data_IF_334142119266
#
_entry.id   IF_334142119266
#
_cell.length_a   1.000
_cell.length_b   1.000
_cell.length_c   1.000
_cell.angle_alpha   90.00
_cell.angle_beta   90.00
_cell.angle_gamma   90.00
#
_symmetry.space_group_name_H-M   'P 1'
#
loop_
_entity.id
_entity.type
_entity.pdbx_description
1 polymer ?
#
# COMPACT_ATOMS: atom_id res chain seq x y z
N UNK A 1 46.22 39.43 -6.49
CA UNK A 1 45.74 38.09 -6.06
C UNK A 1 47.02 37.14 -5.93
N UNK A 2 47.54 36.32 -4.91
CA UNK A 2 48.43 35.75 -4.82
C UNK A 2 48.83 34.27 -5.73
N UNK A 3 49.76 33.68 -5.65
CA UNK A 3 49.94 32.47 -6.75
C UNK A 3 49.20 31.53 -5.84
N UNK A 4 49.30 31.81 -4.44
CA UNK A 4 49.04 30.64 -3.89
C UNK A 4 47.16 30.58 -3.85
N UNK A 5 46.66 31.22 -4.11
CA UNK A 5 45.24 31.35 -4.40
C UNK A 5 45.02 30.86 -5.41
N UNK A 6 45.03 31.06 -6.44
CA UNK A 6 45.32 30.13 -8.30
C UNK A 6 45.52 28.75 -7.74
N UNK A 7 46.46 28.05 -7.07
CA UNK A 7 46.73 26.71 -6.57
C UNK A 7 45.60 25.97 -5.86
N UNK A 8 45.37 27.09 -4.84
CA UNK A 8 44.29 26.84 -3.99
C UNK A 8 43.24 26.31 -4.68
N UNK A 9 42.37 27.51 -5.68
CA UNK A 9 41.45 27.35 -6.26
C UNK A 9 41.70 26.01 -7.05
N UNK A 10 42.48 25.84 -8.02
CA UNK A 10 42.62 24.38 -8.63
C UNK A 10 42.90 22.79 -8.19
N UNK A 11 43.23 23.05 -6.91
CA UNK A 11 43.31 21.99 -6.07
C UNK A 11 41.60 21.59 -5.55
N UNK A 12 40.75 23.03 -5.04
CA UNK A 12 39.60 22.40 -5.11
C UNK A 12 38.71 22.34 -6.14
N UNK A 13 38.84 23.05 -7.49
CA UNK A 13 37.77 22.99 -8.58
C UNK A 13 38.44 21.00 -8.74
N UNK A 14 39.90 20.52 -8.76
CA UNK A 14 40.09 19.15 -8.95
C UNK A 14 39.35 18.17 -7.71
N UNK A 15 39.33 18.30 -7.03
CA UNK A 15 38.46 17.56 -5.43
C UNK A 15 36.89 17.60 -6.14
N UNK A 16 36.22 18.41 -6.38
CA UNK A 16 34.94 18.86 -7.07
C UNK A 16 34.56 17.94 -8.10
N UNK A 17 35.57 18.07 -9.14
CA UNK A 17 35.51 17.24 -10.21
C UNK A 17 35.08 15.96 -9.85
N UNK A 18 36.36 15.35 -9.08
CA UNK A 18 36.62 14.03 -8.72
C UNK A 18 35.12 13.74 -7.48
N UNK A 19 34.99 14.13 -6.69
CA UNK A 19 33.82 14.03 -5.96
C UNK A 19 32.46 13.84 -7.04
N UNK A 20 32.74 14.75 -7.24
CA UNK A 20 31.21 14.69 -8.84
C UNK A 20 31.00 13.14 -9.34
N UNK A 21 32.87 12.52 -9.98
CA UNK A 21 32.79 11.53 -10.88
C UNK A 21 32.65 10.24 -10.00
N UNK A 22 33.23 10.72 -8.51
CA UNK A 22 32.41 9.25 -7.57
C UNK A 22 31.31 9.13 -7.39
N UNK A 23 30.69 10.31 -7.08
CA UNK A 23 28.75 10.54 -6.94
C UNK A 23 28.04 9.60 -8.86
N UNK A 24 29.02 9.96 -9.83
CA UNK A 24 28.16 9.43 -10.96
C UNK A 24 28.70 7.96 -10.54
N UNK A 25 29.76 7.40 -10.27
CA UNK A 25 30.10 6.26 -10.99
C UNK A 25 29.09 5.54 -9.55
N UNK A 26 28.76 6.22 -8.74
CA UNK A 26 28.32 5.31 -7.49
C UNK A 26 26.74 5.36 -7.70
N UNK A 27 25.96 6.28 -8.46
CA UNK A 27 24.68 6.05 -9.03
C UNK A 27 24.67 5.25 -10.15
N UNK A 28 25.55 5.31 -10.87
CA UNK A 28 25.73 3.94 -11.73
C UNK A 28 25.57 2.69 -11.71
N UNK A 29 26.41 2.06 -10.85
CA UNK A 29 27.04 1.23 -10.03
C UNK A 29 25.19 0.33 -9.43
N UNK A 30 24.33 1.83 -8.60
CA UNK A 30 23.70 1.55 -7.93
C UNK A 30 22.27 1.55 -9.17
N UNK A 31 22.59 1.85 -10.20
CA UNK A 31 21.38 1.89 -11.18
C UNK A 31 21.41 -0.10 -12.33
N UNK A 32 22.91 0.23 -11.82
CA UNK A 32 22.74 -1.43 -12.90
C UNK A 32 22.67 -2.40 -11.70
N UNK A 33 23.03 -1.86 -10.24
CA UNK A 33 22.55 -3.18 -9.06
C UNK A 33 21.08 -3.70 -9.07
N UNK A 34 20.40 -2.09 -9.47
CA UNK A 34 18.77 -2.12 -8.98
C UNK A 34 18.13 -3.21 -10.55
N UNK A 35 18.70 -2.65 -11.52
CA UNK A 35 18.13 -3.62 -12.73
C UNK A 35 18.27 -5.00 -12.58
N UNK A 36 19.69 -5.45 -12.10
CA UNK A 36 19.73 -6.98 -11.94
C UNK A 36 18.55 -7.11 -10.78
N UNK A 37 18.64 -6.60 -9.75
CA UNK A 37 17.44 -6.96 -8.65
C UNK A 37 15.98 -7.16 -9.68
N UNK A 38 15.99 -6.35 -10.08
CA UNK A 38 14.18 -6.32 -11.02
C UNK A 38 14.24 -7.54 -11.82
N UNK A 39 15.43 -7.58 -13.07
CA UNK A 39 15.18 -8.85 -13.68
C UNK A 39 15.54 -9.66 -13.89
N UNK A 40 16.44 -9.86 -12.21
CA UNK A 40 17.11 -11.74 -12.32
C UNK A 40 15.55 -12.13 -11.65
N UNK A 41 14.08 -11.78 -11.81
CA UNK A 41 13.62 -13.40 -11.40
C UNK A 41 11.96 -12.85 -12.30
N UNK A 42 11.14 -13.73 -12.77
CA UNK A 42 10.11 -13.90 -13.41
C UNK A 42 8.92 -13.20 -12.03
N UNK A 43 8.01 -13.68 -12.07
CA UNK A 43 6.99 -13.33 -10.96
C UNK A 43 6.76 -13.77 -9.46
N UNK A 44 6.46 -12.86 -8.61
CA UNK A 44 6.72 -13.61 -7.23
C UNK A 44 5.82 -14.70 -7.07
N UNK A 45 6.44 -15.74 -7.06
CA UNK A 45 6.41 -17.64 -6.64
C UNK A 45 5.01 -17.34 -5.45
N UNK A 46 4.88 -16.37 -4.61
CA UNK A 46 3.65 -16.39 -3.52
C UNK A 46 2.11 -15.45 -4.28
N UNK A 47 2.35 -14.88 -5.40
CA UNK A 47 1.75 -14.26 -6.72
C UNK A 47 0.80 -15.48 -6.68
N UNK A 48 -0.34 -15.53 -6.69
CA UNK A 48 -1.63 -15.76 -7.59
C UNK A 48 -2.36 -15.36 -8.39
N UNK A 49 -1.28 -15.19 -9.63
CA UNK A 49 -2.32 -14.19 -10.85
C UNK A 49 -3.46 -14.80 -11.39
N UNK A 50 -3.64 -13.99 -12.33
CA UNK A 50 -4.83 -13.59 -12.92
C UNK A 50 -4.31 -14.50 -14.52
N UNK A 51 -5.52 -14.97 -15.06
CA UNK A 51 -5.51 -15.51 -16.52
C UNK A 51 -5.38 -14.68 -17.39
N UNK A 52 -5.91 -13.55 -17.35
CA UNK A 52 -5.76 -12.21 -18.51
C UNK A 52 -4.45 -11.64 -18.32
N UNK A 53 -4.25 -11.76 -19.57
CA UNK A 53 -3.47 -10.66 -20.01
C UNK A 53 -3.76 -8.86 -20.18
N UNK A 54 -4.65 -8.42 -20.45
CA UNK A 54 -5.13 -6.94 -20.70
C UNK A 54 -5.24 -6.51 -19.05
N UNK A 55 -4.37 -5.41 -19.07
CA UNK A 55 -4.43 -4.79 -17.96
C UNK A 55 -5.60 -4.08 -17.48
N UNK A 56 -6.42 -3.58 -18.59
CA UNK A 56 -7.75 -2.94 -18.50
C UNK A 56 -8.53 -3.44 -17.31
N UNK A 57 -8.80 -4.65 -17.55
CA UNK A 57 -9.32 -5.91 -16.56
C UNK A 57 -9.50 -6.18 -15.39
N UNK A 58 -7.70 -6.11 -15.47
CA UNK A 58 -7.32 -7.19 -13.98
C UNK A 58 -6.77 -6.13 -12.86
N UNK A 59 -7.40 -6.96 -12.09
CA UNK A 59 -7.09 -6.14 -10.52
C UNK A 59 -6.04 -7.01 -9.42
N UNK A 60 -5.06 -6.44 -9.12
CA UNK A 60 -4.24 -6.92 -7.96
C UNK A 60 -4.81 -6.91 -6.79
N UNK A 61 -5.04 -7.67 -6.09
CA UNK A 61 -5.54 -7.28 -4.37
C UNK A 61 -4.13 -7.73 -3.93
N UNK A 62 -3.98 -6.60 -2.83
CA UNK A 62 -2.12 -7.28 -1.85
C UNK A 62 -2.98 -7.20 -0.64
N UNK A 63 -3.03 -8.61 -0.15
CA UNK A 63 -3.62 -9.47 1.24
C UNK A 63 -2.64 -9.24 2.31
N UNK A 64 -3.51 -8.66 3.42
CA UNK A 64 -2.41 -9.15 5.03
C UNK A 64 -2.85 -10.83 5.26
N UNK A 65 -1.71 -11.50 5.14
CA UNK A 65 -0.76 -12.41 5.66
C UNK A 65 -1.32 -13.36 4.81
N UNK A 66 -0.80 -14.87 5.17
CA UNK A 66 -1.49 -15.91 4.10
C UNK A 66 -2.56 -16.48 4.90
N UNK A 67 -3.09 -16.70 6.02
CA UNK A 67 -4.36 -16.41 6.81
C UNK A 67 -5.77 -16.30 6.12
N UNK A 68 -5.46 -14.71 5.44
CA UNK A 68 -6.58 -14.35 4.62
C UNK A 68 -6.10 -14.59 3.21
N UNK A 69 -4.54 -15.02 2.63
CA UNK A 69 -4.82 -15.21 1.51
C UNK A 69 -5.36 -16.60 0.92
N UNK A 70 -5.61 -17.79 1.91
CA UNK A 70 -6.14 -18.63 1.69
C UNK A 70 -7.86 -18.38 1.03
N UNK A 71 -8.49 -17.62 1.81
CA UNK A 71 -9.54 -17.73 1.60
C UNK A 71 -9.93 -16.66 0.36
N UNK A 72 -9.05 -15.60 -0.03
CA UNK A 72 -9.04 -14.68 -0.98
C UNK A 72 -8.86 -15.35 -2.36
N UNK A 73 -7.64 -16.26 -2.11
CA UNK A 73 -7.24 -17.36 -3.68
C UNK A 73 -8.45 -17.76 -4.06
N UNK A 74 -9.29 -18.55 -3.21
CA UNK A 74 -10.29 -19.29 -3.50
C UNK A 74 -12.09 -18.38 -3.44
N UNK A 75 -11.99 -17.20 -3.11
CA UNK A 75 -13.25 -16.64 -3.63
C UNK A 75 -13.03 -15.92 -4.91
N UNK A 76 -11.79 -15.21 -5.24
CA UNK A 76 -11.42 -14.12 -6.47
C UNK A 76 -12.12 -15.34 -8.10
N UNK A 77 -12.67 -14.60 -8.79
CA UNK A 77 -12.33 -14.56 -10.17
C UNK A 77 -10.84 -14.31 -10.74
N UNK A 78 -10.71 -15.77 -10.80
CA UNK A 78 -9.14 -16.35 -11.25
C UNK A 78 -8.66 -15.43 -12.63
N UNK A 79 -9.95 -15.32 -13.51
CA UNK A 79 -9.75 -14.69 -15.03
C UNK A 79 -9.06 -13.27 -14.68
N UNK A 80 -9.99 -12.54 -13.69
CA UNK A 80 -9.40 -10.97 -13.82
C UNK A 80 -8.75 -10.55 -12.23
N UNK A 81 -8.70 -11.45 -11.62
CA UNK A 81 -8.24 -10.96 -10.35
C UNK A 81 -7.10 -12.03 -9.59
N UNK A 82 -6.09 -10.93 -9.07
CA UNK A 82 -4.76 -11.54 -8.87
C UNK A 82 -4.55 -11.42 -7.66
N UNK A 83 -4.29 -12.44 -6.31
CA UNK A 83 -4.17 -12.00 -5.23
C UNK A 83 -1.98 -12.31 -4.69
N UNK A 84 -2.00 -10.83 -4.05
CA UNK A 84 -0.16 -11.12 -3.92
C UNK A 84 -0.13 -11.13 -1.91
N UNK A 85 -0.15 -11.95 -1.47
CA UNK A 85 -0.09 -12.09 0.03
C UNK A 85 0.91 -11.27 0.45
N UNK A 86 1.41 -10.68 1.29
CA UNK A 86 2.03 -9.58 2.05
C UNK A 86 2.26 -10.06 3.09
N UNK A 87 3.73 -10.91 3.79
CA UNK A 87 3.90 -11.86 5.55
C UNK A 87 4.07 -10.30 6.54
N UNK A 88 3.35 -9.87 7.22
CA UNK A 88 3.78 -9.02 8.35
C UNK A 88 3.47 -7.86 7.52
N UNK A 89 4.28 -6.81 8.42
CA UNK A 89 4.38 -5.76 8.40
C UNK A 89 5.52 -5.44 7.39
N UNK A 90 5.63 -4.68 6.10
CA UNK A 90 6.40 -4.25 5.21
C UNK A 90 7.21 -3.35 6.01
N UNK A 91 8.78 -3.38 5.07
CA UNK A 91 9.65 -2.06 6.10
C UNK A 91 9.20 -1.04 5.57
N UNK A 92 9.15 -0.20 6.77
CA UNK A 92 9.30 1.71 6.54
C UNK A 92 10.06 2.11 5.56
N UNK A 93 9.44 2.54 4.29
CA UNK A 93 10.63 2.67 3.07
C UNK A 93 11.33 4.01 3.39
N UNK A 94 9.86 4.93 4.14
CA UNK A 94 10.82 6.54 4.83
C UNK A 94 11.80 6.62 5.73
N UNK A 95 11.76 5.21 6.67
CA UNK A 95 12.90 5.28 7.44
C UNK A 95 14.39 4.16 6.83
N UNK A 96 13.94 4.06 5.92
CA UNK A 96 15.24 3.23 4.72
C UNK A 96 16.02 3.88 4.15
N UNK A 97 17.17 3.45 3.25
CA UNK A 97 17.42 4.17 2.30
C UNK A 97 17.03 3.04 0.79
N UNK A 98 16.87 3.61 -0.06
CA UNK A 98 16.08 2.46 -1.13
C UNK A 98 16.69 1.61 -1.59
N UNK A 99 18.14 1.25 -1.26
CA UNK A 99 19.13 0.22 -1.40
C UNK A 99 18.67 -0.73 -0.46
N UNK A 100 18.39 -0.55 1.20
CA UNK A 100 17.76 -1.29 1.20
C UNK A 100 16.29 -1.71 1.44
N UNK A 101 15.50 -1.00 1.16
CA UNK A 101 14.42 -1.31 0.94
C UNK A 101 14.18 -2.15 -0.52
N UNK A 102 14.81 -1.86 -1.53
CA UNK A 102 14.84 -2.79 -2.67
C UNK A 102 15.09 -4.94 -2.67
N UNK A 103 16.29 -4.86 -1.14
CA UNK A 103 16.81 -5.63 -0.75
C UNK A 103 15.65 -6.38 0.09
N UNK A 104 14.19 -5.69 0.22
CA UNK A 104 13.45 -6.32 1.04
C UNK A 104 12.58 -7.15 0.15
N UNK A 105 11.82 -8.99 0.55
CA UNK A 105 11.58 -9.48 -0.09
C UNK A 105 10.07 -9.35 -0.55
N UNK A 106 9.32 -8.59 0.35
CA UNK A 106 7.59 -8.10 -0.10
C UNK A 106 7.83 -7.00 -1.02
N UNK A 107 8.84 -5.85 -0.47
CA UNK A 107 9.23 -4.53 -1.38
C UNK A 107 9.67 -5.10 -2.64
N UNK A 108 10.47 -5.95 -3.29
CA UNK A 108 10.78 -6.80 -4.10
C UNK A 108 9.68 -7.37 -4.89
N UNK A 109 8.65 -8.54 -4.38
CA UNK A 109 7.61 -8.86 -4.70
C UNK A 109 6.42 -7.68 -5.24
N UNK A 110 5.91 -6.54 -4.66
CA UNK A 110 5.08 -5.67 -4.67
C UNK A 110 5.65 -5.27 -6.35
N UNK A 111 7.00 -4.70 -6.24
CA UNK A 111 7.42 -4.59 -7.49
C UNK A 111 7.43 -4.65 -8.74
N UNK A 112 7.59 -6.09 -8.84
CA UNK A 112 7.66 -7.22 -9.90
C UNK A 112 6.25 -7.35 -9.86
N UNK A 113 5.40 -7.93 -8.88
CA UNK A 113 4.00 -8.06 -9.63
C UNK A 113 3.17 -7.07 -10.08
N UNK A 114 3.33 -5.54 -10.00
CA UNK A 114 3.03 -4.48 -10.59
C UNK A 114 3.62 -4.22 -12.30
N UNK A 115 4.67 -4.24 -12.15
CA UNK A 115 5.32 -4.25 -13.28
C UNK A 115 6.02 -2.95 -13.84
N UNK A 116 5.34 -1.59 -13.40
CA UNK A 116 5.69 -0.70 -13.75
C UNK A 116 7.11 0.33 -13.31
N UNK A 117 7.92 -0.34 -12.87
CA UNK A 117 9.41 0.12 -12.16
C UNK A 117 8.99 0.67 -11.23
N UNK A 118 9.74 1.65 -10.58
CA UNK A 118 9.97 2.66 -9.41
C UNK A 118 10.79 4.10 -9.85
N UNK A 119 10.18 5.16 -9.03
CA UNK A 119 10.42 6.35 -10.04
C UNK A 119 11.20 6.93 -11.20
N UNK A 120 12.47 6.98 -11.25
CA UNK A 120 13.20 7.25 -13.08
C UNK A 120 12.67 6.30 -13.83
N UNK A 121 12.36 5.25 -12.92
CA UNK A 121 11.91 3.94 -14.13
C UNK A 121 10.61 3.64 -14.04
N UNK A 122 10.10 4.15 -13.78
CA UNK A 122 8.64 4.40 -13.76
C UNK A 122 7.79 4.49 -14.53
N UNK A 123 6.87 3.51 -15.25
CA UNK A 123 6.34 3.59 -16.88
C UNK A 123 4.94 3.09 -16.30
N UNK A 124 3.99 3.94 -16.10
CA UNK A 124 2.10 3.22 -16.05
C UNK A 124 1.86 2.59 -16.99
N UNK A 125 2.10 2.64 -18.15
CA UNK A 125 1.82 1.66 -19.81
C UNK A 125 2.01 0.37 -19.40
N UNK A 126 3.44 -0.02 -18.44
CA UNK A 126 3.60 -1.67 -18.12
C UNK A 126 2.58 -1.88 -16.83
N UNK A 127 1.96 -0.97 -16.41
CA UNK A 127 1.36 -1.80 -15.38
C UNK A 127 0.00 -2.93 -15.57
N UNK A 128 0.34 -3.93 -15.26
CA UNK A 128 -0.17 -5.39 -15.37
C UNK A 128 -1.57 -5.42 -14.96
N UNK A 129 -2.19 -4.43 -13.90
CA UNK A 129 -3.27 -4.24 -13.57
C UNK A 129 -4.09 -2.86 -13.75
N UNK A 130 -5.37 -2.66 -14.05
CA UNK A 130 -5.81 -2.03 -13.60
C UNK A 130 -6.31 -1.45 -12.40
N UNK A 131 -6.17 -1.93 -11.31
CA UNK A 131 -6.95 -1.77 -10.14
C UNK A 131 -5.65 -2.39 -9.06
N UNK A 132 -5.25 -1.92 -7.92
CA UNK A 132 -4.63 -2.58 -6.91
C UNK A 132 -5.13 -1.77 -5.60
N UNK A 133 -5.73 -3.14 -5.27
CA UNK A 133 -6.68 -2.88 -4.03
C UNK A 133 -5.67 -3.24 -2.66
N UNK A 134 -5.39 -2.81 -1.48
CA UNK A 134 -5.25 -3.11 -0.33
C UNK A 134 -6.42 -4.24 0.24
N UNK A 135 -6.62 -5.17 0.67
CA UNK A 135 -7.37 -5.66 1.42
C UNK A 135 -6.71 -6.39 2.78
N UNK A 136 -7.01 -5.55 3.74
CA UNK A 136 -5.73 -5.66 5.30
C UNK A 136 -7.67 -5.78 6.15
N UNK A 137 -7.50 -6.78 7.67
CA UNK A 137 -7.83 -6.25 8.26
C UNK A 137 -8.33 -5.79 8.98
N UNK A 138 -9.19 -5.24 9.71
CA UNK A 138 -10.03 -3.72 9.98
C UNK A 138 -9.73 -3.55 11.47
N UNK A 139 -8.18 -4.10 11.93
CA UNK A 139 -7.77 -3.55 12.78
C UNK A 139 -6.57 -2.39 12.79
N UNK A 140 -5.95 -2.22 14.17
CA UNK A 140 -5.29 -1.15 13.94
C UNK A 140 -3.59 -1.90 13.60
N UNK A 141 -3.48 -3.12 13.10
CA UNK A 141 -2.50 -3.40 12.65
C UNK A 141 -2.82 -3.66 11.03
N UNK A 142 -3.90 -3.66 10.72
CA UNK A 142 -4.29 -3.83 9.38
C UNK A 142 -4.31 -2.22 8.66
N UNK A 143 -4.31 -0.89 9.85
CA UNK A 143 -4.32 0.02 9.44
C UNK A 143 -3.18 0.27 9.37
N UNK A 144 -2.28 -0.13 10.29
CA UNK A 144 -0.66 0.56 10.10
C UNK A 144 0.50 -0.03 8.90
N UNK A 145 -0.35 -1.46 8.32
CA UNK A 145 0.10 -2.08 6.76
C UNK A 145 -0.85 -1.29 6.05
N UNK A 146 -1.95 -0.93 5.98
CA UNK A 146 -2.14 0.41 5.21
C UNK A 146 -1.24 1.51 5.20
N UNK A 147 -1.17 2.18 5.92
CA UNK A 147 -0.19 2.96 5.95
C UNK A 147 1.34 2.83 5.63
N UNK A 148 1.66 1.56 6.20
CA UNK A 148 2.88 1.41 4.88
C UNK A 148 3.01 1.24 3.47
N UNK A 149 1.49 0.35 3.43
CA UNK A 149 1.60 0.85 2.09
C UNK A 149 1.39 1.76 1.05
N UNK A 150 0.52 2.50 2.01
CA UNK A 150 0.46 4.11 1.10
C UNK A 150 1.75 4.64 1.21
N UNK A 151 2.77 4.89 2.05
CA UNK A 151 4.09 5.47 1.96
C UNK A 151 4.88 4.57 1.18
N UNK A 152 4.76 3.11 1.15
CA UNK A 152 5.24 2.71 -0.76
C UNK A 152 5.27 3.14 -1.55
N UNK A 153 4.01 3.38 -2.00
CA UNK A 153 3.04 3.37 -3.06
C UNK A 153 3.66 5.20 -3.76
N UNK A 154 3.26 6.39 -2.63
CA UNK A 154 3.49 7.12 -2.44
C UNK A 154 5.04 8.01 -3.04
N UNK A 155 6.33 6.98 -1.90
CA UNK A 155 7.74 7.32 -2.13
C UNK A 155 8.03 6.23 -3.69
N UNK A 156 7.60 5.54 -4.32
CA UNK A 156 8.24 4.74 -5.00
C UNK A 156 7.53 4.85 -6.11
N UNK A 157 6.09 5.24 -6.65
CA UNK A 157 5.33 4.66 -7.36
C UNK A 157 3.74 5.54 -7.34
N UNK A 158 4.18 7.07 -7.16
CA UNK A 158 3.26 7.97 -7.10
C UNK A 158 2.37 8.58 -8.38
N UNK A 159 2.67 8.06 -9.44
CA UNK A 159 2.00 7.71 -10.84
C UNK A 159 0.49 6.74 -10.71
N UNK A 160 0.50 6.04 -9.65
CA UNK A 160 -0.17 4.49 -9.88
C UNK A 160 -1.54 5.63 -9.30
N UNK A 161 -0.88 6.67 -7.84
CA UNK A 161 -2.20 6.98 -7.13
C UNK A 161 -2.51 8.20 -7.96
N UNK A 162 -1.86 9.48 -8.74
CA UNK A 162 -2.26 10.43 -9.60
C UNK A 162 -3.06 9.94 -10.49
N UNK A 163 -3.28 8.29 -11.29
CA UNK A 163 -3.73 8.22 -12.08
C UNK A 163 -5.34 7.28 -11.37
N UNK A 164 -5.04 7.01 -9.89
CA UNK A 164 -6.01 6.90 -9.29
C UNK A 164 -6.36 5.33 -9.56
N UNK A 165 -5.56 4.62 -9.69
CA UNK A 165 -5.03 2.90 -9.80
C UNK A 165 -5.04 2.27 -8.48
N UNK A 166 -5.04 3.03 -7.04
CA UNK A 166 -4.53 2.24 -5.87
C UNK A 166 -5.60 2.49 -5.84
N UNK A 167 -6.33 1.79 -4.47
CA UNK A 167 -7.64 1.77 -3.56
C UNK A 167 -7.96 0.63 -2.45
N UNK A 168 -8.86 0.96 -1.82
CA UNK A 168 -8.36 0.47 0.37
C UNK A 168 -9.68 -0.47 -0.18
N UNK A 169 -9.87 -1.48 0.06
CA UNK A 169 -11.25 -2.44 0.17
C UNK A 169 -11.44 -1.83 1.66
N UNK A 170 -12.93 -2.11 1.84
CA UNK A 170 -13.14 -1.73 3.03
C UNK A 170 -14.67 -3.40 3.29
N UNK A 171 -13.82 -4.19 4.02
CA UNK A 171 -14.68 -5.57 4.47
C UNK A 171 -15.47 -5.41 5.54
N UNK A 172 -16.84 -5.69 5.89
CA UNK A 172 -18.00 -5.17 6.71
C UNK A 172 -17.01 -5.82 8.15
N UNK A 173 -17.56 -5.15 9.30
CA UNK A 173 -17.17 -5.22 10.54
C UNK A 173 -18.15 -6.74 11.38
N UNK A 174 -19.39 -6.47 10.65
CA UNK A 174 -20.60 -7.28 11.29
C UNK A 174 -21.26 -8.24 10.48
N UNK A 175 -21.50 -9.60 10.68
CA UNK A 175 -22.65 -10.62 9.73
C UNK A 175 -23.89 -10.62 10.91
N UNK A 176 -25.24 -10.46 10.53
CA UNK A 176 -26.00 -10.25 10.71
C UNK A 176 -26.65 -11.43 10.07
N UNK A 177 -27.67 -13.24 10.93
CA UNK A 177 -28.03 -13.65 10.33
C UNK A 177 -28.95 -13.15 10.66
N UNK A 178 -30.45 -13.46 10.53
CA UNK A 178 -31.88 -13.47 10.35
C UNK A 178 -32.35 -14.97 9.23
N UNK A 179 -33.71 -15.11 10.06
CA UNK A 179 -34.49 -16.01 8.96
C UNK A 179 -34.32 -15.41 7.49
N UNK A 180 -34.59 -14.42 7.51
CA UNK A 180 -34.59 -13.65 6.07
C UNK A 180 -33.36 -13.66 5.27
N UNK A 181 -31.86 -14.06 5.78
CA UNK A 181 -30.60 -14.09 5.44
C UNK A 181 -29.57 -13.97 5.85
N UNK A 182 -28.41 -13.22 5.47
CA UNK A 182 -27.05 -12.71 5.83
C UNK A 182 -27.44 -11.12 5.44
N UNK A 183 -27.07 -10.51 6.29
CA UNK A 183 -26.74 -8.88 6.17
C UNK A 183 -25.30 -8.36 6.42
N UNK A 184 -24.86 -8.06 5.61
CA UNK A 184 -23.42 -7.89 6.63
C UNK A 184 -23.29 -5.68 6.40
N UNK A 185 -22.74 -5.58 7.68
CA UNK A 185 -22.64 -3.93 8.16
C UNK A 185 -21.10 -3.84 8.68
N UNK A 186 -21.27 -2.59 7.88
CA UNK A 186 -19.73 -1.80 7.74
C UNK A 186 -19.02 -1.66 9.26
N UNK A 187 -19.52 -0.74 10.14
CA UNK A 187 -19.44 -0.56 11.43
C UNK A 187 -20.25 -0.53 12.79
N UNK A 188 -19.46 -0.12 13.68
CA UNK A 188 -20.96 0.13 15.00
C UNK A 188 -21.97 0.65 14.59
N UNK A 189 -21.74 1.94 13.99
CA UNK A 189 -23.06 2.91 13.88
C UNK A 189 -23.78 2.42 12.94
N UNK A 190 -23.74 1.40 11.54
CA UNK A 190 -24.31 1.11 11.08
C UNK A 190 -25.08 -0.27 11.89
N UNK A 191 -24.66 -0.38 12.46
CA UNK A 191 -24.71 -1.88 13.57
C UNK A 191 -26.20 -1.36 14.66
N UNK A 192 -25.25 -0.08 14.74
CA UNK A 192 -26.82 0.73 15.98
C UNK A 192 -28.02 0.55 15.34
N UNK A 193 -27.61 1.69 14.21
CA UNK A 193 -29.04 2.25 13.35
C UNK A 193 -30.01 0.72 13.01
N UNK A 194 -29.38 0.00 12.26
CA UNK A 194 -30.12 -1.35 12.22
C UNK A 194 -30.91 -2.13 13.35
N UNK A 195 -29.86 -2.10 14.54
CA UNK A 195 -30.71 -2.15 15.75
C UNK A 195 -31.42 -1.69 16.17
N UNK A 196 -31.88 0.04 15.98
CA UNK A 196 -33.01 0.31 15.76
C UNK A 196 -34.17 0.44 15.52
N UNK A 197 -34.07 0.20 13.98
CA UNK A 197 -35.21 0.13 12.50
C UNK A 197 -35.66 -1.34 13.20
N UNK A 198 -34.91 -2.45 13.74
CA UNK A 198 -35.34 -4.26 13.88
C UNK A 198 -35.77 -4.46 15.41
N UNK A 199 -35.93 -3.41 15.85
CA UNK A 199 -35.89 -3.96 17.62
C UNK A 199 -36.94 -5.23 18.31
N UNK A 200 -37.57 -5.55 16.97
CA UNK A 200 -38.77 -6.83 17.58
C UNK A 200 -38.68 -7.94 16.66
N UNK A 201 -37.24 -8.26 16.16
CA UNK A 201 -36.80 -9.18 15.40
C UNK A 201 -35.41 -9.51 15.97
N UNK A 202 -35.20 -11.35 15.76
CA UNK A 202 -34.04 -12.01 16.56
C UNK A 202 -33.38 -11.63 15.20
N UNK A 203 -31.80 -11.98 15.32
CA UNK A 203 -30.86 -12.11 14.57
C UNK A 203 -29.55 -12.54 15.25
N UNK A 204 -29.08 -13.68 14.31
CA UNK A 204 -27.06 -13.43 15.46
C UNK A 204 -26.30 -12.59 15.09
N UNK A 205 -25.70 -11.66 15.79
CA UNK A 205 -24.87 -10.87 15.55
C UNK A 205 -23.40 -11.66 15.64
N UNK A 206 -22.36 -11.47 14.59
CA UNK A 206 -21.05 -12.27 14.42
C UNK A 206 -20.36 -10.82 14.35
N UNK A 207 -18.88 -10.80 14.90
CA UNK A 207 -18.38 -9.79 14.64
C UNK A 207 -17.03 -10.48 13.53
N UNK A 208 -16.85 -9.99 12.66
CA UNK A 208 -15.08 -10.44 12.24
C UNK A 208 -14.03 -9.79 12.72
N UNK A 209 -13.23 -10.59 13.44
CA UNK A 209 -11.67 -10.14 13.78
C UNK A 209 -10.99 -9.58 12.81
N UNK A 210 -10.49 -10.38 12.06
CA UNK A 210 -9.93 -10.06 10.75
C UNK A 210 -10.45 -11.04 9.44
N UNK A 211 -10.27 -11.19 8.27
CA UNK A 211 -10.36 -11.35 6.75
C UNK A 211 -10.04 -12.70 6.91
N UNK A 212 -9.42 -13.68 7.56
CA UNK A 212 -8.98 -15.14 7.83
C UNK A 212 -10.33 -15.93 8.41
N UNK A 213 -11.00 -14.81 9.11
CA UNK A 213 -12.69 -15.79 9.56
C UNK A 213 -13.77 -15.63 8.64
N UNK A 214 -13.02 -14.85 7.62
CA UNK A 214 -14.24 -15.15 6.78
C UNK A 214 -14.09 -16.24 5.42
N UNK A 215 -15.39 -16.98 5.05
CA UNK A 215 -14.95 -18.14 4.57
C UNK A 215 -15.05 -17.40 2.62
N UNK A 216 -14.48 -18.27 1.69
CA UNK A 216 -14.24 -17.59 0.29
C UNK A 216 -15.74 -16.86 -0.10
N UNK A 217 -17.29 -17.70 0.23
CA UNK A 217 -18.21 -16.60 -0.27
C UNK A 217 -18.79 -15.63 0.25
N UNK A 218 -18.20 -15.12 1.78
CA UNK A 218 -18.74 -14.50 2.22
C UNK A 218 -17.34 -13.02 1.61
N UNK A 219 -16.33 -13.35 1.82
CA UNK A 219 -14.92 -12.70 1.16
C UNK A 219 -15.55 -12.30 -0.51
N UNK A 220 -16.23 -12.81 -0.92
CA UNK A 220 -16.48 -12.66 -2.34
C UNK A 220 -17.51 -11.89 -2.49
N UNK A 221 -18.65 -11.79 -1.85
CA UNK A 221 -20.11 -10.87 -1.52
C UNK A 221 -19.68 -9.99 -1.25
N UNK A 222 -18.62 -9.39 -0.21
CA UNK A 222 -18.03 -8.21 0.89
C UNK A 222 -17.16 -7.49 0.53
N UNK A 223 -16.31 -8.18 -0.29
CA UNK A 223 -14.54 -7.28 -0.74
C UNK A 223 -14.30 -7.60 -1.47
N UNK A 224 -14.35 -8.34 -2.90
CA UNK A 224 -13.91 -8.62 -4.17
C UNK A 224 -14.47 -8.53 -5.24
N UNK A 225 -16.20 -9.17 -4.93
CA UNK A 225 -17.30 -8.96 -6.13
C UNK A 225 -17.48 -7.97 -6.78
N UNK A 226 -17.01 -6.93 -7.81
CA UNK A 226 -17.15 -5.80 -8.28
C UNK A 226 -18.51 -4.96 -8.00
N UNK A 227 -19.33 -5.70 -8.05
CA UNK A 227 -21.00 -5.29 -7.99
C UNK A 227 -21.65 -4.82 -6.62
N UNK A 228 -20.84 -5.76 -5.74
CA UNK A 228 -21.09 -5.42 -3.99
C UNK A 228 -20.14 -4.53 -2.68
N UNK A 229 -18.90 -4.91 -3.77
CA UNK A 229 -17.81 -4.87 -2.48
C UNK A 229 -17.61 -2.96 -2.21
N UNK A 230 -17.31 -2.75 -1.44
CA UNK A 230 -16.67 -1.19 -1.17
C UNK A 230 -15.49 -1.08 -1.23
N UNK A 231 -14.98 -0.09 -2.05
CA UNK A 231 -13.45 0.27 -2.52
C UNK A 231 -13.71 1.91 -2.00
N UNK A 232 -12.38 2.78 -1.88
CA UNK A 232 -12.04 3.85 -1.30
C UNK A 232 -10.97 4.13 -2.49
N UNK A 233 -11.49 5.23 -3.05
CA UNK A 233 -9.68 5.36 -4.34
C UNK A 233 -8.87 6.33 -3.57
N UNK A 234 -8.00 5.71 -3.37
CA UNK A 234 -6.54 6.81 -2.82
C UNK A 234 -6.69 7.84 -3.77
N UNK A 235 -6.66 8.97 -3.52
CA UNK A 235 -6.48 10.39 -4.54
C UNK A 235 -5.69 11.41 -3.71
N UNK A 236 -5.17 11.87 -4.34
CA UNK A 236 -3.98 13.38 -3.81
C UNK A 236 -4.94 14.45 -3.91
N UNK A 237 -5.24 15.09 -3.03
CA UNK A 237 -6.18 16.12 -3.27
C UNK A 237 -5.69 17.32 -4.37
N UNK A 238 -6.24 18.16 -5.12
CA UNK A 238 -6.32 18.63 -6.61
C UNK A 238 -5.80 20.05 -5.78
N UNK A 239 -5.78 20.12 -4.97
CA UNK A 239 -4.98 21.70 -4.27
C UNK A 239 -3.06 21.69 -5.06
N UNK A 240 -3.13 22.83 -5.83
CA UNK A 240 -1.97 23.30 -5.75
C UNK A 240 -1.15 23.27 -4.61
N UNK A 241 -0.03 22.53 -4.54
CA UNK A 241 0.95 21.73 -3.59
C UNK A 241 0.48 20.61 -2.49
N UNK A 242 -0.39 20.08 -3.44
CA UNK A 242 -1.10 19.02 -2.30
C UNK A 242 -0.17 17.67 -2.27
N UNK A 243 0.83 17.77 -3.18
CA UNK A 243 2.38 16.28 -3.35
C UNK A 243 2.81 17.19 -2.39
N UNK A 244 3.35 18.36 -2.15
CA UNK A 244 4.24 18.51 -1.02
C UNK A 244 3.61 18.20 0.75
N UNK A 245 2.58 19.14 0.54
CA UNK A 245 1.62 18.57 1.83
C UNK A 245 1.50 17.02 2.34
N UNK A 246 1.28 15.98 1.38
CA UNK A 246 1.09 14.91 0.98
C UNK A 246 2.45 14.48 1.57
N UNK A 247 3.46 14.89 1.41
CA UNK A 247 5.06 14.68 1.41
C UNK A 247 5.73 15.13 2.86
N UNK A 248 5.05 16.44 3.56
CA UNK A 248 5.21 16.67 4.96
C UNK A 248 4.62 15.56 5.90
N UNK A 249 3.46 15.61 5.35
CA UNK A 249 2.21 14.47 6.19
C UNK A 249 3.15 12.94 6.54
N UNK A 250 3.69 12.62 5.30
CA UNK A 250 4.48 10.91 5.14
C UNK A 250 6.23 10.98 6.05
N UNK A 251 6.75 12.26 6.24
CA UNK A 251 7.56 13.01 7.17
C UNK A 251 7.55 12.84 8.53
N UNK A 252 6.18 13.66 8.85
CA UNK A 252 5.73 13.07 10.16
C UNK A 252 5.10 12.41 10.69
N UNK A 253 4.54 11.50 9.98
CA UNK A 253 3.78 9.78 10.34
C UNK A 253 4.74 9.28 10.22
N UNK A 254 5.48 8.72 9.16
CA UNK A 254 6.35 7.53 9.19
C UNK A 254 8.08 8.25 8.91
N UNK A 255 8.62 9.16 9.02
CA UNK A 255 10.03 9.59 8.69
C UNK A 255 10.53 9.35 10.52
N UNK A 256 11.44 9.52 10.57
CA UNK A 256 12.59 9.72 12.14
C UNK A 256 12.37 10.60 13.07
N UNK A 257 11.63 11.42 12.53
CA UNK A 257 11.56 12.27 13.69
C UNK A 257 9.96 12.31 14.93
N UNK A 258 10.66 11.63 15.62
CA UNK A 258 9.83 11.44 17.03
C UNK A 258 8.91 12.38 16.99
N UNK A 259 9.58 13.95 17.52
CA UNK A 259 9.16 14.95 18.64
C UNK A 259 7.87 15.93 17.08
N UNK A 260 8.01 15.59 16.39
CA UNK A 260 7.11 16.36 15.10
C UNK A 260 5.75 15.32 15.24
N UNK A 261 6.08 13.69 14.98
CA UNK A 261 4.98 12.92 15.22
C UNK A 261 3.77 12.87 16.27
N UNK A 262 5.01 13.19 17.98
CA UNK A 262 4.32 12.73 18.80
C UNK A 262 3.58 14.73 18.95
N UNK A 263 3.80 15.74 18.60
CA UNK A 263 3.08 16.85 18.44
C UNK A 263 1.97 16.38 17.96
N UNK A 264 2.07 15.71 15.94
CA UNK A 264 0.97 15.52 15.59
C UNK A 264 -0.26 14.99 16.40
N UNK A 265 0.04 13.97 17.16
CA UNK A 265 -0.65 12.99 17.81
C UNK A 265 -1.51 13.91 18.84
N UNK A 266 -0.61 14.34 19.52
CA UNK A 266 -1.22 15.32 20.86
C UNK A 266 -2.30 16.34 20.35
N UNK A 267 -1.99 16.93 19.45
CA UNK A 267 -2.77 18.22 18.70
C UNK A 267 -4.23 16.79 18.18
N UNK A 268 -4.46 16.32 17.45
CA UNK A 268 -5.23 15.47 17.04
C UNK A 268 -5.93 14.26 17.54
N UNK A 269 -5.59 14.34 18.72
CA UNK A 269 -5.77 12.91 20.00
C UNK A 269 -7.66 12.69 20.27
N UNK A 270 -8.05 14.18 20.10
CA UNK A 270 -9.50 14.18 19.80
C UNK A 270 -10.50 13.41 18.91
N UNK A 271 -9.44 13.08 17.95
CA UNK A 271 -9.94 12.91 16.19
C UNK A 271 -9.41 11.03 16.56
N UNK A 272 -8.98 10.49 17.57
CA UNK A 272 -8.70 9.17 17.49
C UNK A 272 -9.72 7.81 17.46
N UNK A 273 -10.63 7.57 16.35
CA UNK A 273 -11.66 6.49 17.03
C UNK A 273 -11.26 5.16 17.26
N UNK A 274 -9.93 4.45 17.24
CA UNK A 274 -9.83 3.43 17.50
C UNK A 274 -8.45 3.27 18.63
N UNK A 275 -8.62 2.93 19.50
CA UNK A 275 -7.59 2.76 20.46
C UNK A 275 -7.41 1.21 20.80
N UNK A 276 -6.33 0.77 21.01
CA UNK A 276 -6.21 -0.48 21.39
C UNK A 276 -5.94 -0.75 22.90
N UNK A 277 -7.31 -0.61 23.70
CA UNK A 277 -6.96 -0.70 24.87
C UNK A 277 -7.34 -2.20 25.47
#
# INVERSE_FOLDING_TARGET
MCIRDREGRAIVERCAVAAKARMSAKKARELTKRKSILETSGLPGKLADCSSTDPTESELFIVEGDSAAGPAKQARDSRVQAILPIRGKIINVQKVTENRALQNEEISALIKAIGTGIKAQFNEEESRYDKIIFLTDADVDGAHIRTLLLTFFFKFMPGLITSGKVWISEPPLYRLKAASGITYLKDNEALNAFKKENKNKKFDISRFKGLGEMNAGELWDTAMNPETRTLIKVTLADAKGAMAKASDMFEVLMGNDVSKRKLFIEKNAKDVRFLDV
#
